data_IF_426583506528
#
_entry.id   IF_426583506528
#
_cell.length_a   1.000
_cell.length_b   1.000
_cell.length_c   1.000
_cell.angle_alpha   90.00
_cell.angle_beta   90.00
_cell.angle_gamma   90.00
#
_symmetry.space_group_name_H-M   'P 1'
#
loop_
_entity.id
_entity.type
_entity.pdbx_description
1 polymer ?
#
# COMPACT_ATOMS: atom_id res chain seq x y z
N UNK A 1 -23.03 18.91 4.93
CA UNK A 1 -22.04 18.55 3.42
C UNK A 1 -21.77 16.77 3.34
N UNK A 2 -22.28 16.10 2.79
CA UNK A 2 -22.14 14.89 2.71
C UNK A 2 -21.43 14.31 1.78
N UNK A 3 -19.69 14.31 2.11
CA UNK A 3 -18.83 13.87 1.43
C UNK A 3 -19.25 12.51 1.17
N UNK A 4 -19.72 11.99 -0.23
CA UNK A 4 -19.68 10.48 -0.14
C UNK A 4 -18.39 9.71 -0.13
N UNK A 5 -18.16 8.97 1.09
CA UNK A 5 -17.06 8.16 1.02
C UNK A 5 -17.19 7.05 -0.21
N UNK A 6 -16.19 7.16 -0.84
CA UNK A 6 -16.04 5.85 -1.74
C UNK A 6 -15.87 4.61 -1.29
N UNK A 7 -16.62 3.98 -1.26
CA UNK A 7 -16.53 2.48 -1.04
C UNK A 7 -15.16 1.69 -1.90
N UNK A 8 -14.44 1.14 -1.51
CA UNK A 8 -13.29 0.91 -2.24
C UNK A 8 -14.38 -0.67 -2.87
N UNK A 9 -15.35 -0.48 -3.78
CA UNK A 9 -15.50 -1.34 -4.89
C UNK A 9 -14.94 -1.77 -5.41
N UNK A 10 -13.61 -2.99 -5.05
CA UNK A 10 -13.41 -3.66 -6.44
C UNK A 10 -14.02 -4.42 -7.08
N UNK A 11 -14.65 -3.44 -7.80
CA UNK A 11 -15.53 -3.77 -9.01
C UNK A 11 -14.63 -4.74 -10.20
N UNK A 12 -14.50 -5.47 -9.79
CA UNK A 12 -13.72 -6.34 -10.91
C UNK A 12 -14.48 -7.85 -11.14
N UNK A 13 -14.98 -7.65 -11.59
CA UNK A 13 -16.09 -8.78 -12.12
C UNK A 13 -15.71 -8.88 -13.33
N UNK A 14 -13.65 -9.38 -13.23
CA UNK A 14 -13.23 -10.76 -13.71
C UNK A 14 -13.93 -11.96 -13.62
N UNK A 15 -14.43 -12.45 -15.07
CA UNK A 15 -14.74 -13.86 -14.68
C UNK A 15 -13.42 -14.68 -14.37
N UNK A 16 -13.50 -15.15 -12.94
CA UNK A 16 -12.53 -15.59 -12.33
C UNK A 16 -11.98 -17.25 -12.99
N UNK A 17 -10.97 -17.32 -13.57
CA UNK A 17 -10.84 -18.79 -14.06
C UNK A 17 -10.74 -20.00 -13.02
N UNK A 18 -11.01 -19.24 -11.74
CA UNK A 18 -10.88 -20.27 -10.68
C UNK A 18 -12.10 -20.09 -9.84
N UNK A 19 -12.80 -21.15 -9.40
CA UNK A 19 -13.57 -21.55 -8.34
C UNK A 19 -13.35 -22.92 -7.34
N UNK A 20 -14.01 -22.67 -6.25
CA UNK A 20 -13.32 -24.28 -5.47
C UNK A 20 -14.65 -25.31 -5.69
N UNK A 21 -13.46 -25.94 -6.13
CA UNK A 21 -14.09 -27.05 -6.80
C UNK A 21 -14.22 -28.57 -5.46
N UNK A 22 -13.05 -28.73 -4.55
CA UNK A 22 -13.50 -29.26 -3.26
C UNK A 22 -12.95 -28.44 -1.84
N UNK A 23 -13.54 -28.70 -0.92
CA UNK A 23 -12.94 -28.87 0.64
C UNK A 23 -12.75 -29.57 1.60
N UNK A 24 -11.58 -29.53 2.33
CA UNK A 24 -11.05 -30.69 3.07
C UNK A 24 -10.85 -30.03 4.12
N UNK A 25 -11.14 -30.63 5.31
CA UNK A 25 -11.42 -30.53 6.57
C UNK A 25 -9.80 -31.16 7.69
N UNK A 26 -9.08 -30.43 7.95
CA UNK A 26 -8.00 -30.94 8.53
C UNK A 26 -7.98 -30.49 10.11
N UNK A 27 -6.80 -30.94 10.97
CA UNK A 27 -6.79 -30.50 12.41
C UNK A 27 -6.86 -29.21 12.61
N UNK A 28 -6.40 -28.15 12.14
CA UNK A 28 -6.78 -26.62 12.32
C UNK A 28 -6.78 -25.70 11.21
N UNK A 29 -7.01 -26.14 9.90
CA UNK A 29 -7.26 -25.56 8.84
C UNK A 29 -8.76 -26.16 7.77
N UNK A 30 -8.44 -25.37 6.83
CA UNK A 30 -9.85 -25.73 5.83
C UNK A 30 -8.87 -25.83 4.66
N UNK A 31 -8.56 -27.33 3.39
CA UNK A 31 -7.95 -27.41 2.60
C UNK A 31 -8.67 -27.42 1.53
N UNK A 32 -8.55 -25.98 -0.06
CA UNK A 32 -9.44 -25.87 -0.47
C UNK A 32 -8.52 -26.44 -1.92
N UNK A 33 -8.89 -27.22 -2.76
CA UNK A 33 -9.01 -27.58 -4.09
C UNK A 33 -9.69 -26.45 -5.34
N UNK A 34 -8.99 -25.73 -6.08
CA UNK A 34 -9.28 -25.27 -6.66
C UNK A 34 -9.40 -25.78 -8.25
N UNK A 35 -10.75 -25.49 -8.99
CA UNK A 35 -11.20 -26.62 -10.34
C UNK A 35 -9.67 -26.06 -11.44
N UNK A 36 -8.57 -24.78 -10.90
CA UNK A 36 -7.50 -24.89 -11.33
C UNK A 36 -6.27 -25.90 -11.79
N UNK A 37 -6.80 -26.55 -10.24
CA UNK A 37 -5.44 -27.77 -9.93
C UNK A 37 -4.51 -27.04 -8.59
N UNK A 38 -4.89 -25.63 -8.39
CA UNK A 38 -4.23 -25.14 -7.10
C UNK A 38 -4.87 -25.78 -6.07
N UNK A 39 -4.31 -25.76 -5.04
CA UNK A 39 -4.80 -26.02 -3.56
C UNK A 39 -3.77 -24.83 -3.02
N UNK A 40 -5.15 -25.04 -1.52
CA UNK A 40 -4.65 -23.60 -1.12
C UNK A 40 -5.40 -24.16 0.69
N UNK A 41 -4.59 -23.67 1.22
CA UNK A 41 -4.72 -23.67 2.64
C UNK A 41 -4.99 -22.96 3.56
N UNK A 42 -5.96 -22.99 4.93
CA UNK A 42 -6.28 -21.55 5.65
C UNK A 42 -6.42 -21.99 7.05
N UNK A 43 -5.76 -21.99 8.14
CA UNK A 43 -5.93 -21.99 9.62
C UNK A 43 -7.84 -21.84 9.66
N UNK A 44 -8.24 -21.97 10.48
CA UNK A 44 -9.11 -22.02 11.32
C UNK A 44 -9.20 -20.69 12.06
N UNK A 45 -8.16 -20.27 12.67
CA UNK A 45 -8.34 -19.49 13.71
C UNK A 45 -7.88 -18.04 12.53
N UNK A 46 -7.03 -18.06 11.66
CA UNK A 46 -7.09 -17.44 10.38
C UNK A 46 -8.51 -16.71 9.73
N UNK A 47 -9.24 -17.94 9.41
CA UNK A 47 -10.25 -17.48 8.77
C UNK A 47 -11.07 -16.65 9.46
N UNK A 48 -11.01 -17.24 10.90
CA UNK A 48 -11.82 -16.54 12.03
C UNK A 48 -11.85 -14.92 12.64
N UNK A 49 -10.79 -14.92 12.09
CA UNK A 49 -10.04 -13.56 12.88
C UNK A 49 -10.49 -13.05 12.01
N UNK A 50 -10.00 -13.13 10.26
CA UNK A 50 -10.41 -12.44 9.16
C UNK A 50 -11.82 -12.62 8.21
N UNK A 51 -13.00 -13.14 9.10
CA UNK A 51 -13.83 -12.99 9.13
C UNK A 51 -14.56 -11.59 8.63
N UNK A 52 -15.13 -11.16 6.89
CA UNK A 52 -15.84 -10.30 6.94
C UNK A 52 -16.52 -9.00 7.92
N UNK A 53 -17.71 -9.73 8.70
CA UNK A 53 -17.83 -9.67 10.07
C UNK A 53 -17.66 -9.21 11.24
N UNK A 54 -15.85 -9.25 10.62
CA UNK A 54 -15.16 -9.14 12.18
C UNK A 54 -14.50 -7.71 11.97
N UNK A 55 -14.99 -7.09 10.50
CA UNK A 55 -14.65 -5.98 10.84
C UNK A 55 -15.85 -4.87 10.85
N UNK A 56 -16.07 -3.58 11.17
CA UNK A 56 -16.58 -2.69 11.08
C UNK A 56 -17.32 -2.17 9.31
N UNK A 57 -18.44 -1.82 9.27
CA UNK A 57 -18.70 -1.70 8.31
C UNK A 57 -18.10 -0.78 6.99
N UNK A 58 -18.36 0.48 7.68
CA UNK A 58 -17.73 1.80 7.66
C UNK A 58 -16.63 2.28 7.54
N UNK A 59 -15.76 1.79 8.86
CA UNK A 59 -14.13 2.21 9.19
C UNK A 59 -13.23 1.11 8.54
N UNK A 60 -13.61 -0.05 8.25
CA UNK A 60 -12.49 -1.17 7.91
C UNK A 60 -12.04 -1.10 9.25
N UNK A 61 -12.19 -1.13 10.32
CA UNK A 61 -11.27 -1.65 12.02
C UNK A 61 -12.13 -2.58 12.17
N UNK A 62 -11.02 -3.28 12.65
CA UNK A 62 -11.39 -4.73 13.32
C UNK A 62 -12.04 -4.55 14.44
N UNK A 63 -13.27 -4.98 14.45
CA UNK A 63 -14.52 -4.92 15.81
C UNK A 63 -14.35 -6.21 16.66
N UNK A 64 -13.55 -7.11 16.32
CA UNK A 64 -13.60 -9.04 16.59
C UNK A 64 -12.41 -8.55 17.31
N UNK A 65 -12.76 -9.03 18.61
CA UNK A 65 -11.90 -10.21 19.35
C UNK A 65 -10.96 -11.23 18.93
N UNK A 66 -9.92 -11.31 18.61
CA UNK A 66 -9.31 -12.64 18.87
C UNK A 66 -9.69 -13.51 19.73
N UNK A 67 -9.08 -12.97 20.52
CA UNK A 67 -9.05 -13.63 22.01
C UNK A 67 -10.32 -14.19 22.83
N UNK A 68 -11.66 -13.41 21.98
CA UNK A 68 -12.65 -14.15 22.66
C UNK A 68 -13.33 -15.27 22.44
N UNK A 69 -12.74 -16.02 21.43
CA UNK A 69 -12.35 -17.77 20.98
C UNK A 69 -11.97 -18.64 21.16
N UNK A 70 -12.19 -19.60 21.39
CA UNK A 70 -11.10 -20.88 21.75
C UNK A 70 -9.85 -21.12 20.60
N UNK A 71 -8.62 -21.71 21.10
CA UNK A 71 -7.48 -22.23 20.19
C UNK A 71 -8.35 -23.46 19.62
N UNK A 72 -9.17 -23.79 20.24
CA UNK A 72 -10.38 -25.18 19.49
C UNK A 72 -11.16 -24.64 18.51
N UNK A 73 -11.01 -23.63 17.88
CA UNK A 73 -12.22 -22.87 17.34
C UNK A 73 -12.05 -23.85 16.20
N UNK A 74 -12.96 -24.73 15.91
CA UNK A 74 -13.17 -25.62 14.19
C UNK A 74 -15.07 -25.51 13.74
N UNK A 75 -14.99 -25.14 11.92
CA UNK A 75 -16.06 -25.71 11.68
C UNK A 75 -16.94 -26.97 12.20
N UNK A 76 -18.02 -26.45 12.11
CA UNK A 76 -19.29 -27.43 12.37
C UNK A 76 -20.24 -28.17 11.53
N UNK A 77 -19.90 -27.01 10.62
CA UNK A 77 -20.08 -27.24 8.85
C UNK A 77 -19.88 -26.24 7.99
N UNK A 78 -19.20 -26.54 6.93
CA UNK A 78 -18.81 -25.85 5.53
C UNK A 78 -19.36 -25.85 4.49
N UNK A 79 -19.96 -24.93 3.88
CA UNK A 79 -20.67 -25.18 2.18
C UNK A 79 -19.84 -24.30 1.09
N UNK A 80 -20.26 -24.37 0.24
CA UNK A 80 -19.63 -23.23 -0.98
C UNK A 80 -20.93 -23.56 -2.20
N UNK A 81 -20.67 -22.23 -2.97
CA UNK A 81 -21.43 -21.84 -3.86
C UNK A 81 -20.70 -21.58 -5.35
N UNK A 82 -20.81 -20.79 -6.48
CA UNK A 82 -20.04 -20.51 -6.95
C UNK A 82 -19.38 -18.99 -7.24
N UNK A 83 -19.84 -18.49 -5.36
CA UNK A 83 -19.08 -17.67 -5.17
C UNK A 83 -18.48 -17.13 -3.76
N UNK A 84 -19.20 -18.04 -2.77
CA UNK A 84 -18.99 -17.84 -1.29
C UNK A 84 -18.56 -19.65 -0.82
N UNK A 85 -17.85 -19.17 0.03
CA UNK A 85 -17.38 -20.38 1.19
C UNK A 85 -18.18 -19.90 2.71
N UNK A 86 -18.93 -20.69 2.81
CA UNK A 86 -19.88 -20.60 4.28
C UNK A 86 -19.35 -21.41 5.21
N UNK A 87 -18.98 -20.48 6.05
CA UNK A 87 -18.64 -22.11 7.61
C UNK A 87 -19.30 -21.72 8.90
N UNK A 88 -19.92 -22.38 9.18
CA UNK A 88 -20.32 -22.12 10.77
C UNK A 88 -19.48 -22.66 11.93
N UNK A 89 -19.61 -22.27 12.72
CA UNK A 89 -18.16 -22.21 13.95
C UNK A 89 -18.45 -23.23 14.71
N UNK A 90 -18.12 -23.76 15.56
CA UNK A 90 -18.26 -24.42 17.09
C UNK A 90 -18.72 -23.84 17.85
N UNK A 91 -18.30 -22.20 18.23
CA UNK A 91 -18.39 -20.91 19.39
C UNK A 91 -19.20 -19.89 18.88
N UNK A 92 -20.09 -19.36 19.42
CA UNK A 92 -20.93 -18.24 19.10
C UNK A 92 -22.11 -18.35 18.33
N UNK A 93 -22.32 -19.39 17.89
CA UNK A 93 -23.25 -19.62 16.80
C UNK A 93 -23.36 -19.07 15.57
N UNK A 94 -21.99 -18.43 15.20
CA UNK A 94 -21.57 -17.38 14.07
C UNK A 94 -21.07 -18.39 13.01
N UNK A 95 -21.52 -17.21 11.72
CA UNK A 95 -21.63 -18.01 10.51
C UNK A 95 -20.38 -17.09 9.86
N UNK A 96 -19.51 -17.68 8.96
CA UNK A 96 -18.83 -16.42 8.16
C UNK A 96 -18.93 -16.95 6.34
N UNK A 97 -18.70 -15.82 5.99
CA UNK A 97 -18.96 -16.04 4.67
C UNK A 97 -17.86 -15.06 4.05
N UNK A 98 -17.12 -15.91 2.92
CA UNK A 98 -15.52 -15.38 2.37
C UNK A 98 -16.02 -15.60 1.10
N UNK A 99 -16.27 -14.69 0.09
CA UNK A 99 -16.14 -14.69 -0.99
C UNK A 99 -14.54 -15.62 -1.72
N UNK A 100 -15.05 -15.95 -2.55
CA UNK A 100 -13.84 -17.19 -3.29
C UNK A 100 -12.62 -16.29 -3.91
N UNK A 101 -13.26 -15.31 -4.64
CA UNK A 101 -11.76 -13.96 -4.81
C UNK A 101 -10.96 -13.65 -3.66
N UNK A 102 -11.81 -13.13 -2.53
CA UNK A 102 -11.15 -13.02 -1.30
C UNK A 102 -10.16 -14.03 -0.92
N UNK A 103 -10.85 -15.19 -1.02
CA UNK A 103 -9.77 -16.28 -0.43
C UNK A 103 -8.92 -16.54 -1.54
N UNK A 104 -8.64 -16.67 -2.58
CA UNK A 104 -7.92 -17.00 -3.83
C UNK A 104 -6.86 -15.65 -3.59
N UNK A 105 -7.01 -14.16 -3.48
CA UNK A 105 -6.15 -13.39 -3.43
C UNK A 105 -5.67 -12.93 -2.08
N UNK A 106 -6.42 -13.79 -1.07
CA UNK A 106 -5.19 -13.94 0.65
C UNK A 106 -4.84 -15.11 0.39
N UNK A 107 -4.91 -16.01 0.05
CA UNK A 107 -3.95 -17.25 -0.25
C UNK A 107 -2.48 -17.17 0.04
N UNK A 108 -2.35 -17.30 1.50
CA UNK A 108 -0.71 -17.71 1.70
C UNK A 108 0.04 -19.12 1.91
N UNK A 109 -0.74 -20.13 1.59
CA UNK A 109 -0.22 -21.24 1.23
C UNK A 109 0.18 -21.58 -0.19
N UNK A 110 1.68 -21.93 0.00
CA UNK A 110 2.22 -22.54 -1.35
C UNK A 110 1.76 -21.68 -2.51
N UNK A 111 1.49 -22.30 -4.15
CA UNK A 111 1.28 -21.67 -4.91
C UNK A 111 0.74 -20.13 -5.20
N UNK A 112 -0.52 -19.76 -4.00
CA UNK A 112 -1.05 -18.77 -3.41
C UNK A 112 -0.13 -17.35 -2.69
N UNK A 113 1.21 -18.21 -2.27
CA UNK A 113 1.95 -17.06 -1.53
C UNK A 113 2.31 -15.94 -2.40
N UNK A 114 1.91 -14.87 -2.29
CA UNK A 114 2.54 -13.62 -2.62
C UNK A 114 3.75 -13.50 -2.79
N UNK A 115 4.79 -13.24 -3.92
CA UNK A 115 6.30 -13.19 -4.19
C UNK A 115 6.00 -11.56 -3.31
N UNK A 116 7.50 -11.94 -2.52
CA UNK A 116 8.05 -10.38 -2.28
C UNK A 116 9.01 -10.46 -2.62
N UNK A 117 9.24 -10.20 -3.74
CA UNK A 117 9.98 -9.28 -4.68
C UNK A 117 9.78 -7.91 -4.54
N UNK A 118 10.95 -7.06 -4.01
CA UNK A 118 11.18 -6.27 -4.34
C UNK A 118 10.70 -5.35 -5.28
N UNK A 119 9.85 -4.42 -5.44
CA UNK A 119 9.79 -3.37 -6.76
C UNK A 119 10.52 -2.90 -7.10
N UNK A 120 11.55 -2.65 -6.59
CA UNK A 120 12.59 -1.33 -7.04
C UNK A 120 13.15 -1.40 -7.40
N UNK A 121 14.14 -1.16 -8.29
CA UNK A 121 15.14 -1.09 -9.98
C UNK A 121 16.25 -0.42 -8.98
N UNK A 122 17.45 -0.99 -8.52
CA UNK A 122 18.44 0.00 -8.57
C UNK A 122 19.27 -0.19 -9.83
N UNK A 123 19.76 1.50 -10.10
CA UNK A 123 20.65 1.90 -11.01
C UNK A 123 22.11 2.81 -10.75
N UNK A 124 23.14 2.71 -11.90
CA UNK A 124 23.64 3.07 -11.39
C UNK A 124 24.10 4.46 -12.53
N UNK A 125 25.56 5.10 -13.12
CA UNK A 125 25.37 6.36 -13.65
C UNK A 125 24.93 6.13 -15.07
N UNK A 126 24.58 5.32 -15.41
CA UNK A 126 23.45 4.76 -16.93
C UNK A 126 22.55 5.13 -16.89
N UNK A 127 21.59 5.92 -15.64
CA UNK A 127 20.45 5.89 -15.09
C UNK A 127 20.22 7.57 -15.74
N UNK A 128 21.14 8.40 -16.12
CA UNK A 128 21.55 9.71 -16.50
C UNK A 128 20.37 9.94 -17.08
N UNK A 129 20.23 9.42 -18.09
CA UNK A 129 19.84 9.63 -19.46
C UNK A 129 18.18 9.04 -19.65
N UNK A 130 18.32 8.28 -18.50
CA UNK A 130 16.64 7.38 -18.38
C UNK A 130 15.94 7.82 -17.03
N UNK A 131 16.48 9.04 -16.69
CA UNK A 131 15.32 9.68 -14.89
C UNK A 131 14.01 9.78 -15.89
N UNK A 132 12.91 9.05 -15.34
CA UNK A 132 11.03 9.50 -15.47
C UNK A 132 11.38 11.27 -15.13
N UNK A 133 10.48 11.52 -16.29
CA UNK A 133 10.18 13.39 -16.55
C UNK A 133 8.88 13.05 -16.30
N UNK A 134 7.73 13.81 -15.73
CA UNK A 134 6.74 14.23 -15.68
C UNK A 134 6.55 15.84 -15.65
N UNK A 135 5.15 16.24 -16.16
CA UNK A 135 4.87 17.85 -16.30
C UNK A 135 4.04 17.97 -15.08
N UNK A 136 4.55 19.01 -14.84
CA UNK A 136 4.09 19.58 -13.25
C UNK A 136 2.53 19.99 -12.90
N UNK A 137 2.17 20.32 -14.49
CA UNK A 137 0.81 20.72 -14.88
C UNK A 137 -0.23 19.13 -14.83
N UNK A 138 0.09 18.15 -15.51
CA UNK A 138 -0.59 17.07 -15.68
C UNK A 138 -0.19 16.23 -14.48
N UNK A 139 0.61 16.54 -13.65
CA UNK A 139 0.63 15.96 -11.61
C UNK A 139 -0.46 16.50 -11.08
N UNK A 140 -0.84 17.84 -10.95
CA UNK A 140 -1.62 18.43 -10.53
C UNK A 140 -2.89 18.45 -11.18
N UNK A 141 -3.02 18.33 -12.55
CA UNK A 141 -4.64 17.68 -12.55
C UNK A 141 -4.90 17.09 -13.28
N UNK A 142 -4.01 15.44 -13.15
CA UNK A 142 -5.17 14.25 -13.10
C UNK A 142 -4.29 13.22 -12.54
N UNK A 143 -5.16 12.21 -11.65
CA UNK A 143 -4.65 11.62 -10.36
C UNK A 143 -3.66 10.38 -11.25
N UNK A 144 -4.71 10.19 -12.43
CA UNK A 144 -3.57 9.20 -13.17
C UNK A 144 -2.16 9.47 -13.57
N UNK A 145 -2.05 10.91 -13.94
CA UNK A 145 -0.60 11.71 -14.38
C UNK A 145 0.39 11.65 -12.31
N UNK A 146 -0.30 11.71 -11.82
CA UNK A 146 -0.26 11.62 -10.42
C UNK A 146 0.37 10.46 -9.91
N UNK A 147 -0.72 9.05 -10.02
CA UNK A 147 -0.36 7.66 -10.24
C UNK A 147 0.57 7.41 -10.49
N UNK A 148 1.14 7.56 -11.99
CA UNK A 148 2.19 7.23 -12.95
C UNK A 148 3.75 7.97 -12.48
N UNK A 149 3.42 9.15 -11.73
CA UNK A 149 4.92 9.79 -11.41
C UNK A 149 5.45 9.26 -9.95
N UNK A 150 4.17 8.96 -9.36
CA UNK A 150 4.46 8.54 -8.12
C UNK A 150 4.35 7.00 -7.79
N UNK A 151 4.36 6.36 -8.79
CA UNK A 151 4.83 4.43 -9.32
C UNK A 151 6.22 4.90 -9.88
N UNK A 152 6.54 5.49 -10.40
CA UNK A 152 7.93 5.99 -11.27
C UNK A 152 9.07 6.01 -9.99
N UNK A 153 8.48 6.91 -8.96
CA UNK A 153 9.42 7.48 -7.94
C UNK A 153 9.67 5.86 -6.73
N UNK A 154 8.49 5.67 -6.43
CA UNK A 154 8.77 4.40 -5.66
C UNK A 154 9.36 3.10 -6.29
N UNK A 155 9.30 3.08 -7.58
CA UNK A 155 10.34 2.17 -8.11
C UNK A 155 11.43 2.55 -8.46
N UNK A 156 11.99 3.89 -8.85
CA UNK A 156 13.55 3.81 -9.40
C UNK A 156 14.02 4.68 -7.62
N UNK A 157 13.68 5.65 -6.91
CA UNK A 157 14.13 6.72 -6.29
C UNK A 157 14.00 7.56 -6.30
N UNK A 158 13.72 8.33 -7.88
CA UNK A 158 14.25 9.63 -8.23
C UNK A 158 13.33 9.63 -9.60
N UNK A 159 13.01 10.98 -9.81
CA UNK A 159 12.61 11.55 -10.96
C UNK A 159 12.56 12.86 -11.03
N UNK A 160 12.39 13.58 -12.14
CA UNK A 160 11.98 15.03 -12.12
C UNK A 160 11.27 15.35 -12.95
N UNK A 161 10.44 16.65 -12.54
CA UNK A 161 9.33 17.43 -12.34
C UNK A 161 9.74 18.52 -13.71
N UNK A 162 9.42 18.78 -14.88
CA UNK A 162 9.24 19.48 -15.46
C UNK A 162 8.48 20.88 -15.79
N UNK A 163 8.48 21.53 -16.64
CA UNK A 163 7.64 22.71 -16.42
C UNK A 163 6.89 23.10 -15.13
N UNK A 164 8.06 23.51 -14.22
CA UNK A 164 7.49 24.00 -12.66
C UNK A 164 8.04 25.60 -13.14
N UNK A 165 6.85 26.36 -12.45
CA UNK A 165 6.27 27.37 -12.35
C UNK A 165 7.87 28.12 -11.59
N UNK A 166 8.40 29.20 -11.82
CA UNK A 166 9.58 30.14 -11.37
C UNK A 166 8.78 30.77 -10.29
N UNK A 167 8.26 29.85 -9.35
CA UNK A 167 8.21 30.72 -8.00
C UNK A 167 8.46 29.30 -6.60
N UNK A 168 8.74 29.80 -5.31
CA UNK A 168 8.81 29.07 -4.36
C UNK A 168 7.51 28.39 -3.87
N UNK A 169 6.30 28.99 -4.64
CA UNK A 169 5.18 27.79 -3.72
C UNK A 169 4.27 26.75 -4.96
N UNK A 170 5.04 26.66 -5.91
CA UNK A 170 5.12 26.03 -6.96
C UNK A 170 6.05 24.54 -6.85
N UNK A 171 7.01 24.18 -5.84
CA UNK A 171 7.17 23.33 -5.49
C UNK A 171 6.56 22.62 -4.00
N UNK A 172 5.96 23.64 -3.07
CA UNK A 172 5.23 22.97 -1.82
C UNK A 172 3.82 22.58 -2.34
N UNK A 173 3.17 23.54 -3.58
CA UNK A 173 1.65 22.94 -4.05
C UNK A 173 2.01 21.67 -4.47
N UNK A 174 2.76 21.37 -5.43
CA UNK A 174 3.09 20.09 -6.06
C UNK A 174 3.14 19.20 -4.93
N UNK A 175 4.39 19.38 -3.75
CA UNK A 175 4.31 18.11 -3.30
C UNK A 175 3.51 18.02 -2.11
N UNK A 176 2.62 19.04 -1.44
CA UNK A 176 1.30 18.75 -1.14
C UNK A 176 0.01 18.56 -1.83
N UNK A 177 -0.28 18.70 -3.28
CA UNK A 177 -1.05 17.48 -4.12
C UNK A 177 -0.41 15.85 -3.53
N UNK A 178 0.75 15.65 -3.06
CA UNK A 178 0.90 14.60 -3.01
C UNK A 178 0.27 14.36 -1.28
N UNK A 179 0.88 14.59 -0.45
CA UNK A 179 0.14 14.95 1.44
C UNK A 179 0.80 15.97 1.66
N UNK A 180 0.58 15.95 2.98
CA UNK A 180 1.43 17.12 3.74
C UNK A 180 2.35 17.22 4.18
N UNK A 181 3.13 18.28 4.05
CA UNK A 181 4.73 18.94 4.27
C UNK A 181 4.96 18.52 5.83
N UNK A 182 6.02 17.83 5.92
CA UNK A 182 6.59 17.46 7.53
C UNK A 182 7.33 18.31 7.99
N UNK A 183 6.84 18.90 9.18
CA UNK A 183 8.06 19.84 10.14
C UNK A 183 8.96 19.38 10.32
N UNK A 184 9.89 20.18 10.42
CA UNK A 184 11.26 19.81 10.96
C UNK A 184 11.63 21.15 11.27
N UNK A 185 13.07 21.30 12.35
CA UNK A 185 13.59 22.19 13.27
C UNK A 185 14.61 23.01 12.05
N UNK A 186 13.99 23.07 10.85
CA UNK A 186 14.66 24.03 9.61
C UNK A 186 12.98 24.90 9.12
N UNK A 187 12.04 24.11 9.57
CA UNK A 187 10.48 24.86 8.87
C UNK A 187 9.86 23.71 8.18
N UNK A 188 8.75 23.76 7.48
CA UNK A 188 7.92 23.37 6.57
C UNK A 188 8.92 22.97 5.20
N UNK A 189 9.66 24.39 4.96
CA UNK A 189 10.27 24.36 3.36
C UNK A 189 11.76 25.20 4.11
N UNK A 190 12.33 25.32 3.42
CA UNK A 190 13.64 25.94 3.52
C UNK A 190 14.37 26.00 2.16
N UNK A 191 15.19 27.82 1.83
CA UNK A 191 15.51 27.79 0.92
C UNK A 191 17.36 27.35 0.72
N UNK A 192 18.00 26.58 -0.04
CA UNK A 192 18.86 26.55 -0.15
C UNK A 192 19.78 27.54 -1.08
N UNK A 193 20.31 28.34 -0.15
CA UNK A 193 21.23 29.86 -0.56
C UNK A 193 22.30 30.12 0.27
N UNK A 194 23.55 30.40 -0.40
CA UNK A 194 24.39 30.78 0.42
C UNK A 194 24.50 31.76 1.18
N UNK A 195 24.70 31.45 2.50
CA UNK A 195 24.67 32.24 3.72
C UNK A 195 25.84 33.01 4.12
N UNK A 196 25.61 34.10 5.07
CA UNK A 196 26.76 35.11 5.38
C UNK A 196 27.53 33.94 6.96
N UNK A 197 26.56 33.67 7.46
CA UNK A 197 26.21 33.12 8.51
C UNK A 197 25.72 31.71 8.63
N UNK A 198 26.01 30.55 8.23
CA UNK A 198 25.45 29.24 7.99
C UNK A 198 25.29 28.20 9.24
N UNK A 199 24.14 28.19 9.49
CA UNK A 199 23.49 27.15 10.42
C UNK A 199 23.48 25.65 9.72
N UNK A 200 23.44 25.47 8.28
CA UNK A 200 23.63 23.60 7.94
C UNK A 200 24.96 24.18 6.76
N UNK A 201 25.34 22.95 6.45
CA UNK A 201 26.66 22.80 5.42
C UNK A 201 25.77 23.50 4.00
N UNK A 202 24.46 22.73 3.90
CA UNK A 202 23.73 23.27 2.72
C UNK A 202 23.30 24.74 2.32
N UNK A 203 24.42 25.64 2.82
CA UNK A 203 24.04 26.97 3.15
C UNK A 203 25.37 27.56 2.86
N UNK A 204 26.04 27.24 2.39
CA UNK A 204 27.77 27.30 1.82
C UNK A 204 27.53 26.95 0.80
N UNK A 205 28.60 27.63 0.18
CA UNK A 205 29.33 27.14 -1.42
C UNK A 205 30.35 26.01 -1.26
N UNK A 206 30.06 25.21 -0.60
CA UNK A 206 31.10 23.58 -0.24
C UNK A 206 30.33 22.64 -0.79
N UNK A 207 31.40 22.04 -1.69
CA UNK A 207 30.59 20.81 -2.42
C UNK A 207 29.87 19.83 -1.19
N UNK A 208 28.73 19.04 -1.61
CA UNK A 208 28.29 18.28 -0.42
C UNK A 208 28.68 16.96 -0.79
N UNK A 209 29.19 16.22 -0.65
CA UNK A 209 29.35 14.80 -0.45
C UNK A 209 28.05 13.94 -0.62
N UNK A 210 27.95 12.57 -1.14
CA UNK A 210 26.70 11.94 -1.07
C UNK A 210 26.32 11.51 0.32
N UNK A 211 25.15 12.28 0.84
CA UNK A 211 24.00 11.84 2.00
C UNK A 211 22.71 11.71 1.84
N UNK A 212 22.43 11.43 3.18
CA UNK A 212 20.83 11.23 3.15
C UNK A 212 20.60 12.22 4.09
N UNK A 213 19.56 13.01 3.84
CA UNK A 213 18.87 14.64 4.88
C UNK A 213 18.78 14.10 5.91
N UNK A 214 19.28 14.80 7.15
CA UNK A 214 18.64 14.42 8.36
C UNK A 214 18.66 12.88 9.05
N UNK A 215 19.95 12.56 8.99
CA UNK A 215 20.26 11.53 9.67
C UNK A 215 20.21 11.49 11.24
N UNK A 216 20.09 12.55 11.92
CA UNK A 216 20.07 13.02 13.31
C UNK A 216 18.40 12.41 13.95
N UNK A 217 17.43 12.62 12.84
CA UNK A 217 16.26 12.73 13.32
C UNK A 217 15.99 11.07 13.52
N UNK A 218 15.06 10.75 14.15
CA UNK A 218 15.02 8.82 14.68
C UNK A 218 14.18 8.16 13.05
N UNK A 219 13.42 9.27 12.88
CA UNK A 219 12.57 8.76 11.80
C UNK A 219 12.93 10.26 10.62
N UNK A 220 13.99 9.84 9.23
CA UNK A 220 14.12 10.72 8.41
C UNK A 220 13.10 10.92 7.56
N UNK A 221 13.04 12.33 6.80
CA UNK A 221 12.04 12.50 6.09
C UNK A 221 12.13 10.97 5.23
N UNK A 222 10.82 10.63 4.38
CA UNK A 222 10.75 9.24 3.44
C UNK A 222 11.25 9.73 1.47
N UNK A 223 10.74 11.15 1.90
CA UNK A 223 11.15 11.64 0.43
C UNK A 223 11.18 13.23 0.89
N UNK A 224 12.25 13.66 -0.30
CA UNK A 224 12.84 14.95 -0.52
C UNK A 224 12.32 15.58 -1.70
N UNK A 225 11.26 17.05 -1.96
CA UNK A 225 11.59 17.65 -2.67
C UNK A 225 12.52 18.92 -3.15
N UNK A 226 13.03 19.18 -4.12
CA UNK A 226 14.04 19.99 -4.40
C UNK A 226 13.33 20.82 -5.84
N UNK A 227 13.38 22.20 -5.67
CA UNK A 227 12.78 23.12 -6.70
C UNK A 227 13.59 24.27 -6.72
N UNK A 228 14.29 24.22 -8.15
CA UNK A 228 14.53 25.29 -8.60
C UNK A 228 14.10 26.63 -9.38
N UNK A 229 14.16 27.44 -8.31
CA UNK A 229 13.73 29.18 -9.07
C UNK A 229 14.86 30.44 -8.87
N UNK A 230 14.37 31.12 -9.63
CA UNK A 230 15.52 32.40 -9.61
C UNK A 230 14.89 33.64 -9.23
#
# INVERSE_FOLDING_TARGET
>A
METPQATPALDIAVATDYQIESVALIDRAIQIRWNDGIDSTYHYIWLRDNCPSAFHPQTGERSFDLLSISKDIHPLSVSFDKTTLTIEWSEQAHISHFEQSWLREFGYSSALAKDHSSPYESWDGTFIDHIPMYDQHSIMTSDSALYEWMSALDKYGLTIIDNMPDDSDAGVQTAMRVNYLRQTNFGMTFDVISEKSPINLAYTSLSLPLHTDLPNQELPPGYQFLHFFE
#
